data_IF_750694244339
#
_entry.id   IF_750694244339
#
_cell.length_a   1.000
_cell.length_b   1.000
_cell.length_c   1.000
_cell.angle_alpha   90.00
_cell.angle_beta   90.00
_cell.angle_gamma   90.00
#
_symmetry.space_group_name_H-M   'P 1'
#
loop_
_entity.id
_entity.type
_entity.pdbx_description
1 polymer ?
#
# COMPACT_ATOMS: atom_id res chain seq x y z
N UNK A 1 -20.42 -13.23 -22.76
CA UNK A 1 -19.73 -12.44 -22.43
C UNK A 1 -18.16 -13.73 -21.99
N UNK A 2 -17.31 -13.19 -22.49
CA UNK A 2 -16.20 -14.61 -22.21
C UNK A 2 -15.37 -14.78 -21.02
N UNK A 3 -14.88 -15.69 -20.52
CA UNK A 3 -14.37 -15.29 -19.41
C UNK A 3 -12.71 -14.00 -19.10
N UNK A 4 -12.60 -13.80 -20.36
CA UNK A 4 -11.03 -12.83 -20.78
C UNK A 4 -11.70 -11.39 -19.84
N UNK A 5 -13.00 -10.87 -20.33
CA UNK A 5 -13.44 -9.94 -20.26
C UNK A 5 -13.36 -9.55 -18.43
N UNK A 6 -14.38 -10.39 -17.74
CA UNK A 6 -13.97 -11.00 -16.36
C UNK A 6 -12.99 -10.67 -15.43
N UNK A 7 -12.05 -11.39 -16.45
CA UNK A 7 -10.58 -11.95 -15.64
C UNK A 7 -9.83 -10.09 -16.11
N UNK A 8 -9.75 -9.32 -17.04
CA UNK A 8 -8.92 -8.09 -17.10
C UNK A 8 -9.56 -6.83 -16.63
N UNK A 9 -11.03 -6.86 -16.43
CA UNK A 9 -11.77 -6.14 -15.84
C UNK A 9 -11.21 -6.30 -13.85
N UNK A 10 -11.45 -7.23 -13.20
CA UNK A 10 -10.65 -7.94 -11.92
C UNK A 10 -9.24 -7.35 -11.72
N UNK A 11 -8.13 -7.11 -13.03
CA UNK A 11 -6.98 -6.86 -13.03
C UNK A 11 -7.18 -5.44 -12.59
N UNK A 12 -7.58 -4.61 -13.45
CA UNK A 12 -8.06 -2.87 -13.38
C UNK A 12 -8.31 -3.07 -11.79
N UNK A 13 -9.06 -3.16 -11.44
CA UNK A 13 -10.27 -3.26 -10.37
C UNK A 13 -9.10 -3.18 -8.73
N UNK A 14 -8.17 -4.29 -9.45
CA UNK A 14 -7.32 -5.04 -8.25
C UNK A 14 -6.04 -3.91 -8.23
N UNK A 15 -6.08 -2.82 -9.44
CA UNK A 15 -4.75 -2.00 -9.27
C UNK A 15 -4.93 -0.85 -9.00
N UNK A 16 -6.96 -0.55 -8.64
CA UNK A 16 -6.97 0.68 -8.41
C UNK A 16 -7.08 0.79 -6.91
N UNK A 17 -7.58 -0.91 -6.29
CA UNK A 17 -7.81 -1.08 -5.21
C UNK A 17 -6.32 -0.71 -4.51
N UNK A 18 -5.33 -1.34 -4.71
CA UNK A 18 -4.28 -1.03 -4.39
C UNK A 18 -3.41 -0.03 -4.58
N UNK A 19 -3.85 1.37 -5.48
CA UNK A 19 -3.54 2.97 -5.70
C UNK A 19 -4.13 3.17 -4.29
N UNK A 20 -5.55 3.25 -4.11
CA UNK A 20 -6.71 3.33 -2.71
C UNK A 20 -5.57 3.22 -1.82
N UNK A 21 -5.37 2.18 -1.52
CA UNK A 21 -4.64 1.15 0.09
C UNK A 21 -3.46 1.76 0.12
N UNK A 22 -2.56 2.21 -0.96
CA UNK A 22 -1.12 2.95 -1.00
C UNK A 22 -1.48 4.01 -0.52
N UNK A 23 -2.57 4.76 -0.83
CA UNK A 23 -2.60 6.72 -0.08
C UNK A 23 -3.30 6.46 0.94
N UNK A 24 -3.61 5.45 1.66
CA UNK A 24 -4.64 4.94 2.89
C UNK A 24 -3.25 4.92 3.38
N UNK A 25 -2.57 4.07 3.24
CA UNK A 25 -0.87 3.66 4.01
C UNK A 25 -0.57 4.47 4.23
N UNK A 26 -0.06 5.52 3.19
CA UNK A 26 0.71 7.16 3.37
C UNK A 26 -0.23 8.10 4.03
N UNK A 27 -1.20 8.06 4.06
CA UNK A 27 -1.69 8.72 5.56
C UNK A 27 -1.69 8.30 6.67
N UNK A 28 -1.83 6.78 6.77
CA UNK A 28 -1.64 6.47 7.81
C UNK A 28 0.05 6.80 8.70
N UNK A 29 1.43 6.65 7.75
CA UNK A 29 2.76 6.71 7.99
C UNK A 29 2.67 8.43 8.09
N UNK A 30 2.15 9.20 7.71
CA UNK A 30 2.46 10.43 7.73
C UNK A 30 1.61 10.81 9.68
N UNK A 31 0.86 10.24 9.49
CA UNK A 31 0.14 10.85 10.79
C UNK A 31 1.08 10.21 12.14
N UNK A 32 1.53 8.97 11.54
CA UNK A 32 2.16 7.95 13.09
C UNK A 32 3.47 8.94 13.43
N UNK A 33 4.44 9.33 12.48
CA UNK A 33 5.30 10.32 12.18
C UNK A 33 5.12 11.38 12.79
N UNK A 34 4.18 12.27 12.54
CA UNK A 34 3.40 12.96 13.45
C UNK A 34 3.24 13.42 14.79
N UNK A 35 2.47 11.57 15.08
CA UNK A 35 2.81 11.54 16.52
C UNK A 35 3.91 11.05 17.24
N UNK A 36 4.65 10.19 16.35
CA UNK A 36 5.69 10.14 16.91
C UNK A 36 6.62 11.28 17.31
N UNK A 37 6.61 12.41 16.32
CA UNK A 37 7.32 13.97 17.13
C UNK A 37 6.74 14.53 18.21
N UNK A 38 5.38 14.32 18.00
CA UNK A 38 4.85 15.03 19.54
C UNK A 38 5.12 14.14 20.76
N UNK A 39 5.10 12.97 20.49
CA UNK A 39 5.70 12.03 22.15
C UNK A 39 6.96 12.16 22.14
N UNK A 40 8.07 12.41 21.35
CA UNK A 40 9.65 12.75 21.89
C UNK A 40 10.01 14.10 22.51
N UNK A 41 8.51 15.04 22.67
CA UNK A 41 8.69 15.54 23.50
C UNK A 41 7.77 15.96 25.02
N UNK A 42 7.05 14.88 25.15
CA UNK A 42 6.21 14.17 26.22
C UNK A 42 7.05 13.36 27.12
N UNK A 43 8.24 12.85 27.05
CA UNK A 43 9.20 11.89 27.37
C UNK A 43 8.55 10.42 27.29
N UNK A 44 7.53 10.11 27.31
CA UNK A 44 6.79 9.03 27.27
C UNK A 44 7.17 7.91 26.57
N UNK A 45 8.10 7.16 27.09
CA UNK A 45 8.78 5.79 26.10
C UNK A 45 8.25 5.17 25.55
N UNK A 46 7.25 4.74 26.27
CA UNK A 46 6.45 3.61 25.97
C UNK A 46 5.84 4.05 25.18
N UNK A 47 4.86 5.24 25.15
CA UNK A 47 4.42 5.65 23.37
C UNK A 47 5.60 6.11 22.50
N UNK A 48 6.23 6.30 22.14
CA UNK A 48 7.28 6.27 21.61
C UNK A 48 8.05 5.40 20.54
N UNK A 49 7.94 4.21 21.88
CA UNK A 49 8.23 2.85 21.34
C UNK A 49 7.21 2.24 20.62
N UNK A 50 5.68 2.37 20.93
CA UNK A 50 4.96 2.14 20.46
C UNK A 50 5.00 2.78 19.06
N UNK A 51 4.95 3.81 18.80
CA UNK A 51 4.67 4.97 17.32
C UNK A 51 5.67 4.32 16.59
N UNK A 52 6.85 4.31 16.97
CA UNK A 52 8.23 3.61 16.21
C UNK A 52 7.85 2.47 15.75
N UNK A 53 7.44 1.42 16.39
CA UNK A 53 6.67 0.45 16.22
C UNK A 53 5.50 0.31 14.33
N UNK A 54 4.77 1.15 15.12
CA UNK A 54 3.71 1.53 13.93
C UNK A 54 4.64 2.03 12.75
N UNK A 55 5.63 2.97 12.73
CA UNK A 55 5.70 3.33 11.60
C UNK A 55 6.61 2.89 10.71
N UNK A 56 7.71 1.94 11.82
CA UNK A 56 8.28 0.70 11.12
C UNK A 56 7.24 -0.08 9.93
N UNK A 57 6.15 -1.19 11.05
CA UNK A 57 5.34 -1.77 10.15
C UNK A 57 4.81 -1.41 9.05
N UNK A 58 4.55 0.16 9.35
CA UNK A 58 3.63 0.57 8.15
C UNK A 58 4.40 0.70 6.86
N UNK A 59 5.67 1.30 7.10
CA UNK A 59 6.89 0.90 5.93
C UNK A 59 7.17 -0.31 5.34
N UNK A 60 7.21 -1.11 6.23
CA UNK A 60 7.09 -2.30 5.40
C UNK A 60 5.82 -2.82 4.53
N UNK A 61 5.07 -2.39 5.29
CA UNK A 61 3.13 -2.80 4.06
C UNK A 61 3.48 -1.61 3.24
N UNK A 62 3.64 -0.93 3.16
CA UNK A 62 4.04 0.30 1.65
C UNK A 62 4.63 -0.27 0.82
N UNK A 63 6.31 -0.98 1.33
CA UNK A 63 6.91 -1.39 0.50
C UNK A 63 6.15 -2.68 -0.16
N UNK A 64 5.19 -3.70 0.61
CA UNK A 64 4.71 -5.00 0.06
C UNK A 64 3.65 -4.36 -0.92
N UNK A 65 2.95 -3.20 -0.52
CA UNK A 65 2.01 -2.80 -1.86
C UNK A 65 2.63 -2.64 -2.91
N UNK A 66 3.64 -1.82 -2.71
CA UNK A 66 4.34 -1.57 -3.83
C UNK A 66 4.95 -2.61 -4.58
N UNK A 67 5.66 -3.78 -4.10
CA UNK A 67 5.55 -4.70 -5.07
C UNK A 67 4.06 -5.28 -5.47
N UNK A 68 3.24 -5.72 -4.57
CA UNK A 68 2.51 -5.98 -5.49
C UNK A 68 1.55 -5.13 -6.50
N UNK A 69 1.86 -3.25 -6.67
CA UNK A 69 1.45 -2.54 -7.81
C UNK A 69 2.41 -3.57 -9.07
N UNK A 70 3.55 -3.52 -8.21
CA UNK A 70 4.60 -3.69 -10.17
C UNK A 70 3.71 -5.12 -10.47
N UNK A 71 3.79 -6.06 -9.70
CA UNK A 71 2.86 -7.89 -10.18
C UNK A 71 1.72 -6.96 -10.71
N UNK A 72 1.12 -6.47 -10.31
CA UNK A 72 -0.04 -6.30 -11.30
C UNK A 72 -0.01 -5.38 -12.44
N UNK A 73 0.76 -4.66 -12.47
CA UNK A 73 1.82 -4.17 -13.78
C UNK A 73 2.18 -5.34 -14.49
N UNK A 74 2.74 -5.90 -14.27
CA UNK A 74 3.44 -7.01 -15.04
C UNK A 74 2.00 -7.79 -15.74
N UNK A 75 1.18 -8.07 -14.53
CA UNK A 75 -0.26 -9.00 -14.85
C UNK A 75 -0.97 -7.94 -16.76
N UNK A 76 -1.16 -6.87 -16.22
CA UNK A 76 -1.76 -5.66 -17.02
C UNK A 76 -0.35 -5.76 -18.91
N UNK A 77 0.83 -6.35 -18.44
CA UNK A 77 1.29 -6.10 -19.65
C UNK A 77 1.18 -7.80 -20.19
N UNK A 78 1.07 -8.69 -19.42
CA UNK A 78 0.42 -9.72 -20.03
C UNK A 78 -1.01 -10.22 -21.01
N UNK A 79 -1.97 -9.11 -20.58
CA UNK A 79 -2.80 -9.29 -20.85
C UNK A 79 -3.08 -7.95 -21.84
N UNK A 80 -2.07 -7.14 -22.28
CA UNK A 80 -2.30 -6.72 -23.45
C UNK A 80 -1.62 -7.64 -24.07
N UNK A 81 -0.87 -8.23 -24.19
CA UNK A 81 0.03 -9.04 -25.32
C UNK A 81 -1.32 -10.15 -25.41
N UNK A 82 -2.40 -10.93 -24.68
CA UNK A 82 -3.61 -11.49 -24.83
C UNK A 82 -4.20 -11.15 -25.94
N UNK A 83 -4.43 -9.97 -25.48
CA UNK A 83 -5.91 -9.11 -26.56
C UNK A 83 -5.10 -8.51 -27.70
N UNK A 84 -3.67 -8.75 -28.21
CA UNK A 84 -3.10 -8.36 -29.67
C UNK A 84 -3.00 -9.33 -30.47
#
# INVERSE_FOLDING_TARGET
MSNNDQTFGTIENTQQFLSLLSNKIDEVLNEARQELSACKFDQKRQRVQAWQQVVYTTTKLSSHIENSRKLMSDLDTVRRALEA
#
